data_IF_387373009177
#
_entry.id   IF_387373009177
#
_cell.length_a   1.000
_cell.length_b   1.000
_cell.length_c   1.000
_cell.angle_alpha   90.00
_cell.angle_beta   90.00
_cell.angle_gamma   90.00
#
_symmetry.space_group_name_H-M   'P 1'
#
loop_
_entity.id
_entity.type
_entity.pdbx_description
1 polymer ?
#
# COMPACT_ATOMS: atom_id res chain seq x y z
N UNK A 1 11.68 -6.75 10.32
CA UNK A 1 12.61 -5.98 10.30
C UNK A 1 12.93 -5.15 9.59
N UNK A 2 13.23 -4.02 10.60
CA UNK A 2 13.34 -2.78 10.57
C UNK A 2 14.02 -2.05 9.99
N UNK A 3 13.79 -1.06 8.80
CA UNK A 3 15.09 -0.97 7.68
C UNK A 3 15.36 0.50 8.32
N UNK A 4 16.25 1.23 8.95
CA UNK A 4 16.70 2.60 9.06
C UNK A 4 18.07 2.79 8.12
N UNK A 5 16.93 3.70 7.09
CA UNK A 5 18.30 4.21 5.93
C UNK A 5 18.78 5.55 6.55
N UNK A 6 19.98 5.39 6.57
CA UNK A 6 21.20 6.30 7.31
C UNK A 6 21.52 7.15 6.31
N UNK A 7 20.76 8.49 6.35
CA UNK A 7 21.59 9.36 5.51
C UNK A 7 22.05 10.61 6.03
N UNK A 8 23.70 10.23 6.48
CA UNK A 8 24.16 11.40 7.18
C UNK A 8 24.41 12.44 6.25
N UNK A 9 23.93 13.13 5.23
CA UNK A 9 24.90 14.44 5.33
C UNK A 9 23.11 16.18 4.98
N UNK A 10 23.27 16.80 6.12
CA UNK A 10 22.86 17.93 5.87
C UNK A 10 22.86 18.96 5.30
N UNK A 11 22.04 19.13 5.04
CA UNK A 11 21.54 20.60 4.13
C UNK A 11 22.44 21.64 3.20
N UNK A 12 22.51 21.52 2.03
CA UNK A 12 22.52 22.32 1.58
C UNK A 12 21.17 23.36 0.32
N UNK A 13 20.78 24.38 0.68
CA UNK A 13 19.74 24.98 -0.37
C UNK A 13 19.96 24.64 -1.83
N UNK A 14 18.81 23.92 -2.33
CA UNK A 14 18.26 24.03 -4.04
C UNK A 14 16.76 24.70 -3.79
N UNK A 15 16.88 25.61 -4.60
CA UNK A 15 16.15 26.51 -5.19
C UNK A 15 15.38 25.52 -6.14
N UNK A 16 14.11 25.33 -5.87
CA UNK A 16 13.19 24.85 -6.95
C UNK A 16 12.77 25.79 -7.22
N UNK A 17 13.40 26.54 -8.67
CA UNK A 17 12.23 27.08 -9.66
C UNK A 17 12.58 26.32 -11.19
N UNK A 18 11.24 25.53 -10.97
CA UNK A 18 10.64 25.53 -12.46
C UNK A 18 9.48 25.04 -12.72
N UNK A 19 8.68 25.64 -13.05
CA UNK A 19 7.25 25.72 -13.30
C UNK A 19 6.95 24.22 -13.80
N UNK A 20 6.17 23.56 -13.52
CA UNK A 20 5.18 22.72 -13.83
C UNK A 20 3.84 22.71 -13.53
N UNK A 21 2.54 23.59 -13.90
CA UNK A 21 1.31 23.71 -13.73
C UNK A 21 1.02 22.44 -14.36
N UNK A 22 0.57 21.61 -13.31
CA UNK A 22 -0.55 20.50 -13.46
C UNK A 22 -0.44 19.49 -11.85
N UNK A 23 -1.38 19.25 -11.59
CA UNK A 23 -1.68 18.53 -10.23
C UNK A 23 -1.78 18.98 -8.61
N UNK A 24 -2.51 20.42 -8.99
CA UNK A 24 -2.58 20.69 -7.66
C UNK A 24 -4.40 20.98 -7.05
N UNK A 25 -5.40 20.20 -8.02
CA UNK A 25 -6.40 20.04 -7.90
C UNK A 25 -7.21 19.21 -7.20
N UNK A 26 -6.52 17.68 -7.31
CA UNK A 26 -7.09 16.79 -7.04
C UNK A 26 -6.51 16.04 -5.38
N UNK A 27 -5.50 16.74 -4.98
CA UNK A 27 -5.27 16.22 -3.75
C UNK A 27 -6.04 16.85 -2.42
N UNK A 28 -6.25 18.03 -2.56
CA UNK A 28 -7.03 18.80 -1.54
C UNK A 28 -8.49 18.44 -1.32
N UNK A 29 -9.17 18.28 -2.37
CA UNK A 29 -10.66 17.95 -2.42
C UNK A 29 -10.95 16.79 -2.16
N UNK A 30 -9.76 16.02 -1.99
CA UNK A 30 -10.26 14.34 -1.41
C UNK A 30 -9.87 14.71 0.28
N UNK A 31 -9.12 15.31 0.41
CA UNK A 31 -9.12 15.32 2.09
C UNK A 31 -10.42 15.73 3.16
N UNK A 32 -11.27 16.48 2.58
CA UNK A 32 -12.19 17.39 3.10
C UNK A 32 -13.52 16.26 3.06
N UNK A 33 -13.77 15.61 2.32
CA UNK A 33 -14.75 14.49 2.22
C UNK A 33 -14.99 13.23 2.71
N UNK A 34 -14.44 12.86 3.23
CA UNK A 34 -14.22 11.58 3.86
C UNK A 34 -14.25 11.87 6.12
N UNK A 35 -15.73 11.56 5.61
CA UNK A 35 -16.47 11.72 7.04
C UNK A 35 -16.78 10.46 7.72
N UNK A 36 -16.23 9.27 6.42
CA UNK A 36 -16.25 7.72 7.22
C UNK A 36 -14.95 7.50 7.91
N UNK A 37 -15.30 7.37 9.38
CA UNK A 37 -14.26 6.61 9.99
C UNK A 37 -14.09 5.39 10.00
N UNK A 38 -12.56 4.66 10.06
CA UNK A 38 -12.08 3.16 10.21
C UNK A 38 -12.58 2.91 10.92
N UNK A 39 -13.22 2.04 11.61
CA UNK A 39 -13.39 0.82 12.68
C UNK A 39 -13.18 -0.54 12.23
N UNK A 40 -12.41 -0.84 13.36
CA UNK A 40 -11.95 -2.36 13.33
C UNK A 40 -13.20 -3.13 14.31
N UNK A 41 -13.71 -4.32 14.11
CA UNK A 41 -15.01 -4.80 15.18
C UNK A 41 -14.44 -6.51 14.98
N UNK A 42 -15.06 -6.67 15.76
CA UNK A 42 -15.42 -8.63 15.98
C UNK A 42 -15.71 -9.15 14.19
N UNK A 43 -16.10 -8.59 13.83
CA UNK A 43 -16.50 -8.57 12.21
C UNK A 43 -15.31 -8.77 11.03
N UNK A 44 -14.36 -8.08 11.65
CA UNK A 44 -12.96 -8.07 10.74
C UNK A 44 -12.50 -9.52 11.30
N UNK A 45 -12.50 -10.67 12.52
CA UNK A 45 -12.21 -11.45 12.54
C UNK A 45 -12.18 -12.53 11.51
N UNK A 46 -11.70 -12.64 10.49
CA UNK A 46 -11.99 -13.63 9.40
C UNK A 46 -11.97 -15.11 9.49
N UNK A 47 -12.06 -15.53 11.05
CA UNK A 47 -11.67 -17.20 10.99
C UNK A 47 -10.30 -16.88 11.60
N UNK A 48 -9.86 -16.17 11.99
CA UNK A 48 -8.32 -16.07 12.68
C UNK A 48 -8.25 -16.70 14.49
N UNK A 49 -7.42 -17.53 14.70
CA UNK A 49 -7.57 -18.49 16.26
C UNK A 49 -6.47 -17.25 16.65
N UNK A 50 -7.47 -17.10 17.96
CA UNK A 50 -6.41 -16.19 18.79
C UNK A 50 -5.97 -16.88 20.18
N UNK A 51 -4.67 -16.49 20.75
CA UNK A 51 -3.75 -15.13 20.13
C UNK A 51 -3.03 -15.75 18.80
N UNK A 52 -3.08 -14.64 17.95
CA UNK A 52 -1.78 -14.90 16.77
C UNK A 52 -0.67 -13.55 16.90
N UNK A 53 0.37 -13.73 16.45
CA UNK A 53 1.90 -12.81 16.39
C UNK A 53 2.03 -12.43 14.93
N UNK A 54 1.05 -13.13 14.05
CA UNK A 54 1.44 -13.03 12.57
C UNK A 54 1.74 -11.64 12.03
N UNK A 55 2.33 -11.59 11.38
CA UNK A 55 2.49 -10.30 10.30
C UNK A 55 1.45 -9.89 9.54
N UNK A 56 1.36 -8.79 8.99
CA UNK A 56 0.24 -8.36 8.04
C UNK A 56 0.26 -8.50 6.70
N UNK A 57 0.30 -9.60 6.27
CA UNK A 57 0.51 -9.71 4.43
C UNK A 57 -0.45 -10.05 3.70
N UNK A 58 -0.25 -9.48 2.37
CA UNK A 58 -1.57 -9.13 1.63
C UNK A 58 -1.01 -9.17 0.27
N UNK A 59 -2.05 -9.75 -0.70
CA UNK A 59 -1.57 -9.28 -2.13
C UNK A 59 -2.39 -7.65 -2.62
N UNK A 60 -1.43 -7.46 -3.34
CA UNK A 60 -1.66 -5.83 -4.07
C UNK A 60 -1.44 -6.17 -5.61
N UNK A 61 -2.29 -5.35 -6.40
CA UNK A 61 -1.85 -5.44 -8.50
C UNK A 61 -0.75 -4.68 -8.62
N UNK A 62 0.41 -4.81 -8.64
CA UNK A 62 1.77 -3.81 -9.08
C UNK A 62 1.89 -4.09 -10.66
N UNK A 63 2.26 -3.24 -11.58
CA UNK A 63 2.07 -3.07 -12.95
C UNK A 63 1.43 -4.32 -13.70
N UNK A 64 0.12 -4.46 -13.23
CA UNK A 64 -0.92 -5.26 -13.79
C UNK A 64 -0.90 -7.11 -13.64
N UNK A 65 0.63 -7.11 -12.23
CA UNK A 65 0.31 -8.86 -12.14
C UNK A 65 0.19 -8.14 -10.23
N UNK A 66 -0.41 -9.89 -9.59
CA UNK A 66 -1.11 -10.09 -8.90
C UNK A 66 0.23 -9.91 -7.64
N UNK A 67 0.79 -9.54 -7.12
CA UNK A 67 1.92 -9.62 -6.11
C UNK A 67 1.12 -10.33 -5.00
N UNK A 68 1.45 -11.61 -4.58
CA UNK A 68 1.34 -11.97 -3.24
C UNK A 68 2.07 -12.36 -2.41
N UNK A 69 2.24 -12.06 -0.85
CA UNK A 69 2.93 -12.05 0.25
C UNK A 69 3.43 -10.89 0.52
N UNK A 70 3.01 -9.72 0.68
CA UNK A 70 3.47 -8.35 0.42
C UNK A 70 2.96 -8.40 2.10
N UNK A 71 4.49 -7.91 2.88
CA UNK A 71 4.15 -7.46 4.26
C UNK A 71 3.91 -5.66 4.40
N UNK A 72 2.91 -5.67 4.76
CA UNK A 72 2.61 -4.40 5.35
C UNK A 72 3.35 -4.38 6.45
N UNK A 73 4.21 -3.12 6.78
CA UNK A 73 5.43 -2.87 7.85
C UNK A 73 4.80 -1.18 7.86
N UNK A 74 4.06 -0.60 9.29
CA UNK A 74 4.38 0.56 9.75
C UNK A 74 5.58 0.85 10.10
N UNK A 75 7.01 0.86 10.05
CA UNK A 75 8.35 0.97 10.96
C UNK A 75 8.61 1.79 9.69
N UNK A 76 9.85 2.40 10.25
CA UNK A 76 10.82 3.48 8.99
C UNK A 76 11.25 2.71 8.06
N UNK A 77 11.65 3.02 7.19
CA UNK A 77 12.54 2.49 5.79
C UNK A 77 12.05 3.54 4.38
N UNK A 78 11.52 1.89 3.60
CA UNK A 78 11.61 2.59 2.30
C UNK A 78 10.70 1.21 1.68
N UNK A 79 10.35 1.42 0.61
CA UNK A 79 9.19 0.44 -0.08
C UNK A 79 10.83 -0.64 -0.72
N UNK A 80 10.61 -1.92 -0.11
CA UNK A 80 11.39 -3.10 -0.84
C UNK A 80 10.74 -4.02 -1.86
N UNK A 81 11.03 -4.77 -3.24
CA UNK A 81 10.46 -5.65 -3.82
C UNK A 81 12.07 -6.51 -3.68
N UNK A 82 11.56 -7.99 -3.98
CA UNK A 82 11.79 -8.52 -4.10
C UNK A 82 12.84 -8.75 -5.17
N UNK A 83 13.76 -9.03 -6.00
CA UNK A 83 14.66 -8.75 -7.55
C UNK A 83 13.74 -9.99 -8.77
N UNK A 84 13.59 -11.26 -7.96
CA UNK A 84 12.41 -12.67 -8.37
C UNK A 84 11.35 -11.51 -8.86
N UNK A 85 10.94 -10.59 -8.19
CA UNK A 85 9.39 -10.74 -8.40
C UNK A 85 9.72 -9.47 -9.96
N UNK A 86 10.49 -8.64 -10.46
CA UNK A 86 11.20 -8.14 -10.97
C UNK A 86 11.29 -8.84 -12.60
N UNK A 87 12.21 -10.01 -12.29
CA UNK A 87 12.55 -10.92 -12.92
C UNK A 87 11.12 -11.50 -13.79
N UNK A 88 9.87 -11.92 -13.26
CA UNK A 88 8.63 -12.31 -13.49
C UNK A 88 8.12 -11.27 -13.94
N UNK A 89 8.42 -9.95 -13.77
CA UNK A 89 7.41 -9.19 -14.43
C UNK A 89 8.05 -8.66 -15.59
N UNK A 90 9.60 -9.17 -16.38
CA UNK A 90 10.37 -8.96 -16.81
C UNK A 90 10.78 -6.94 -17.16
N UNK A 91 11.38 -6.69 -15.56
CA UNK A 91 11.53 -5.32 -15.48
C UNK A 91 12.88 -5.03 -15.03
N UNK A 92 13.70 -6.04 -15.15
CA UNK A 92 15.47 -5.96 -14.80
C UNK A 92 15.93 -4.89 -15.66
N UNK A 93 15.90 -4.78 -16.84
CA UNK A 93 16.19 -3.52 -17.58
C UNK A 93 15.75 -2.13 -17.40
N UNK A 94 14.60 -2.19 -16.19
CA UNK A 94 14.06 -0.65 -16.26
C UNK A 94 14.61 -0.18 -14.26
N UNK A 95 15.79 -0.92 -14.01
CA UNK A 95 16.50 -1.10 -12.74
C UNK A 95 17.02 0.52 -12.53
N UNK A 96 16.16 1.57 -11.94
CA UNK A 96 17.69 2.92 -11.59
C UNK A 96 18.52 2.48 -10.70
N UNK A 97 19.54 3.15 -11.25
CA UNK A 97 21.33 2.50 -10.07
C UNK A 97 21.16 3.41 -9.09
N UNK A 98 20.15 3.66 -8.20
CA UNK A 98 19.89 4.04 -7.30
C UNK A 98 19.68 3.14 -6.01
N UNK A 99 21.21 3.10 -5.63
CA UNK A 99 21.05 2.26 -4.39
C UNK A 99 21.56 2.89 -3.19
N UNK A 100 20.63 2.12 -2.04
CA UNK A 100 21.15 3.10 -0.42
C UNK A 100 21.45 1.62 0.70
N UNK A 101 21.59 1.79 1.56
CA UNK A 101 22.32 0.67 2.68
C UNK A 101 21.46 1.07 3.17
N UNK A 102 20.48 -0.31 4.07
CA UNK A 102 19.92 -1.33 4.43
C UNK A 102 20.01 -1.83 5.61
N UNK A 103 20.33 -1.05 7.16
CA UNK A 103 20.67 -1.73 8.14
C UNK A 103 19.59 -2.67 9.26
N UNK A 104 19.58 -3.56 9.04
CA UNK A 104 18.92 -4.56 9.89
C UNK A 104 19.14 -4.72 11.66
N UNK A 105 18.28 -5.08 12.29
CA UNK A 105 18.66 -5.56 13.66
C UNK A 105 19.74 -6.11 14.33
N UNK A 106 19.88 -7.02 13.08
CA UNK A 106 21.69 -7.80 13.49
C UNK A 106 23.02 -7.00 13.35
N UNK A 107 22.54 -5.81 13.21
CA UNK A 107 23.70 -4.96 12.22
C UNK A 107 23.95 -5.27 11.25
N UNK A 108 23.50 -6.11 10.47
CA UNK A 108 23.59 -6.61 8.82
C UNK A 108 23.25 -5.38 7.98
N UNK A 109 24.12 -5.05 7.42
CA UNK A 109 24.06 -3.93 6.48
C UNK A 109 24.32 -4.40 5.07
N UNK A 110 23.19 -3.93 4.30
CA UNK A 110 22.69 -4.66 2.61
C UNK A 110 22.49 -3.57 1.98
N UNK A 111 22.98 -3.49 0.92
CA UNK A 111 23.29 -2.67 -0.31
C UNK A 111 21.77 -3.20 -1.62
N UNK A 112 20.97 -2.09 -1.55
CA UNK A 112 19.87 -2.39 -2.42
C UNK A 112 20.41 -2.54 -3.81
N UNK A 113 19.97 -3.08 -4.71
CA UNK A 113 20.63 -3.56 -6.35
C UNK A 113 20.40 -2.42 -7.08
N UNK A 114 18.97 -1.28 -6.73
CA UNK A 114 18.60 -0.33 -7.40
C UNK A 114 17.47 0.23 -7.05
N UNK A 115 16.63 1.16 -7.59
CA UNK A 115 15.55 1.22 -7.39
C UNK A 115 14.03 1.44 -8.22
N UNK A 116 13.25 1.48 -8.65
CA UNK A 116 12.58 1.38 -9.20
C UNK A 116 10.78 1.77 -9.06
N UNK A 117 10.17 2.74 -9.71
CA UNK A 117 9.09 2.93 -9.45
C UNK A 117 8.12 2.42 -10.50
N UNK A 118 7.14 2.08 -9.52
CA UNK A 118 5.79 1.31 -9.69
C UNK A 118 3.93 1.54 -9.38
N UNK A 119 3.61 0.97 -10.60
CA UNK A 119 1.84 1.49 -9.88
C UNK A 119 1.43 0.52 -8.91
N UNK A 120 0.99 0.96 -7.80
CA UNK A 120 0.61 -0.15 -6.89
C UNK A 120 -1.11 0.10 -6.83
N UNK A 121 -1.67 -0.64 -7.07
CA UNK A 121 -3.04 -0.77 -7.01
C UNK A 121 -3.87 -1.35 -5.74
N UNK A 122 -4.68 -0.55 -5.18
CA UNK A 122 -5.62 -1.34 -4.25
C UNK A 122 -6.68 -0.50 -3.69
N UNK A 123 -7.81 -1.70 -3.77
CA UNK A 123 -9.50 -1.10 -3.91
C UNK A 123 -9.54 -0.09 -4.88
N UNK A 124 -9.15 -0.11 -6.43
CA UNK A 124 -9.81 0.86 -7.54
C UNK A 124 -8.73 2.45 -7.46
N UNK A 125 -8.02 2.64 -6.06
CA UNK A 125 -7.28 3.79 -5.91
C UNK A 125 -5.57 3.22 -6.44
N UNK A 126 -4.99 4.06 -7.02
CA UNK A 126 -3.38 3.67 -7.74
C UNK A 126 -2.50 4.48 -7.07
N UNK A 127 -1.24 4.33 -6.65
CA UNK A 127 -0.09 5.07 -6.48
C UNK A 127 1.17 4.74 -6.75
N UNK A 128 1.78 5.81 -7.44
CA UNK A 128 3.18 5.50 -7.77
C UNK A 128 3.92 5.35 -6.90
N UNK A 129 4.90 4.36 -6.23
CA UNK A 129 5.56 3.74 -5.62
C UNK A 129 7.12 3.31 -5.92
N UNK A 130 8.04 4.05 -5.32
CA UNK A 130 9.48 3.61 -5.35
C UNK A 130 9.86 2.38 -4.39
N UNK A 131 10.25 1.63 -5.23
CA UNK A 131 10.64 0.56 -4.38
C UNK A 131 12.70 0.23 -4.79
N UNK A 132 12.75 -0.07 -3.33
CA UNK A 132 14.29 -0.18 -3.79
C UNK A 132 14.14 -1.74 -3.82
N UNK A 133 15.62 -2.60 -4.02
CA UNK A 133 15.76 -3.84 -5.12
C UNK A 133 16.50 -4.68 -4.13
N UNK A 134 15.91 -5.61 -3.14
CA UNK A 134 16.36 -6.75 -2.17
C UNK A 134 16.69 -7.89 -2.61
N UNK A 135 18.07 -8.27 -3.66
CA UNK A 135 18.45 -9.82 -3.68
C UNK A 135 18.76 -10.14 -2.57
N UNK A 136 17.60 -10.90 -1.92
CA UNK A 136 18.23 -11.74 -0.94
C UNK A 136 16.95 -12.19 -0.45
N UNK A 137 17.05 -14.17 -0.09
CA UNK A 137 16.08 -15.01 0.43
C UNK A 137 14.76 -14.47 1.65
N UNK A 138 13.77 -13.82 0.78
CA UNK A 138 12.76 -13.62 2.22
C UNK A 138 11.82 -14.12 2.04
N UNK A 139 10.89 -14.55 3.01
CA UNK A 139 9.34 -15.16 2.53
C UNK A 139 8.18 -14.21 1.84
N UNK A 140 8.93 -13.01 1.54
CA UNK A 140 7.62 -11.52 1.45
C UNK A 140 8.45 -11.77 -0.02
N UNK A 141 7.71 -11.49 -0.96
CA UNK A 141 8.16 -10.56 -2.74
C UNK A 141 7.69 -9.44 -2.50
N UNK A 142 6.96 -8.76 -1.65
CA UNK A 142 8.01 -7.51 -1.46
C UNK A 142 7.32 -6.63 -0.03
N UNK A 143 7.68 -5.38 0.28
CA UNK A 143 7.29 -4.89 1.73
C UNK A 143 6.89 -3.62 1.52
N UNK A 144 5.70 -3.02 1.37
CA UNK A 144 5.00 -1.64 2.05
C UNK A 144 4.95 -1.23 2.98
N UNK A 145 5.44 -0.05 2.84
CA UNK A 145 5.94 0.93 3.83
C UNK A 145 5.16 2.11 4.02
N UNK A 146 5.53 3.07 5.35
CA UNK A 146 4.64 4.04 6.22
C UNK A 146 4.25 5.12 4.74
N UNK A 147 5.26 5.37 3.62
CA UNK A 147 4.60 6.22 2.29
C UNK A 147 4.03 5.92 1.63
N UNK A 148 3.35 5.03 1.60
CA UNK A 148 2.52 4.26 0.97
C UNK A 148 0.99 4.07 1.77
N UNK A 149 0.96 3.51 3.13
CA UNK A 149 0.02 3.07 3.65
C UNK A 149 -0.53 4.98 3.81
N UNK A 150 0.17 5.85 4.34
CA UNK A 150 0.28 7.35 4.74
C UNK A 150 -0.93 7.68 3.76
N UNK A 151 -0.21 7.50 2.18
CA UNK A 151 -0.76 8.61 1.33
C UNK A 151 -2.11 7.58 0.51
N UNK A 152 -2.17 6.24 0.90
CA UNK A 152 -3.58 5.62 0.93
C UNK A 152 -4.18 5.99 1.94
N UNK A 153 -4.18 6.66 3.05
CA UNK A 153 -4.44 7.08 4.07
C UNK A 153 -5.36 5.29 4.88
N UNK A 154 -4.06 4.34 4.89
CA UNK A 154 -4.38 3.03 5.05
C UNK A 154 -4.33 2.86 6.39
N UNK A 155 -5.54 2.15 6.85
CA UNK A 155 -5.20 1.75 8.28
C UNK A 155 -4.65 0.10 8.41
N UNK A 156 -3.49 -0.49 8.62
CA UNK A 156 -3.17 -1.57 8.60
C UNK A 156 -3.82 -2.02 10.25
N UNK A 157 -4.13 -3.54 10.35
CA UNK A 157 -4.09 -4.30 11.73
C UNK A 157 -3.46 -5.52 11.32
N UNK A 158 -2.80 -5.42 11.86
CA UNK A 158 -1.99 -6.85 12.52
C UNK A 158 -3.04 -7.84 13.69
N UNK A 159 -3.66 -7.49 14.11
CA UNK A 159 -4.63 -8.00 15.38
C UNK A 159 -5.66 -8.68 14.50
N UNK A 160 -5.89 -7.81 13.83
CA UNK A 160 -7.05 -8.07 12.83
C UNK A 160 -7.10 -8.87 11.43
N UNK A 161 -5.61 -9.13 10.83
CA UNK A 161 -5.40 -9.14 9.88
C UNK A 161 -5.90 -8.90 8.48
N UNK A 162 -6.33 -7.26 8.69
CA UNK A 162 -6.68 -6.56 7.76
C UNK A 162 -6.12 -5.20 7.43
N UNK A 163 -6.28 -4.56 6.39
CA UNK A 163 -5.75 -3.09 5.74
C UNK A 163 -7.07 -2.47 5.22
N UNK A 164 -7.59 -1.37 5.93
CA UNK A 164 -8.83 -0.75 5.90
C UNK A 164 -8.20 0.29 5.24
N UNK A 165 -8.80 0.83 4.17
CA UNK A 165 -8.15 2.44 2.89
C UNK A 165 -9.92 2.80 2.85
N UNK A 166 -10.13 4.22 2.72
CA UNK A 166 -10.52 5.02 2.32
C UNK A 166 -11.11 4.92 0.86
N UNK A 167 -11.80 4.50 -0.03
CA UNK A 167 -12.09 4.90 -1.25
C UNK A 167 -13.36 6.03 -1.90
N UNK A 168 -13.48 6.51 -3.37
CA UNK A 168 -14.22 7.60 -3.67
C UNK A 168 -16.13 6.55 -3.16
N UNK A 169 -16.20 5.10 -2.78
CA UNK A 169 -16.89 4.55 -2.85
C UNK A 169 -17.21 3.82 -1.40
N UNK A 170 -16.15 4.86 -0.39
CA UNK A 170 -16.33 4.67 1.08
C UNK A 170 -15.16 3.56 1.23
N UNK A 171 -15.21 2.42 2.18
CA UNK A 171 -14.17 2.05 3.26
C UNK A 171 -14.07 0.92 2.64
N UNK A 172 -12.89 0.29 1.88
CA UNK A 172 -12.82 -1.20 1.66
C UNK A 172 -11.79 -1.53 2.97
N UNK A 173 -11.72 -2.95 2.17
CA UNK A 173 -10.80 -4.16 3.54
C UNK A 173 -9.90 -4.89 2.59
N UNK A 174 -8.82 -5.03 2.44
CA UNK A 174 -8.34 -5.96 2.09
C UNK A 174 -7.73 -7.04 3.37
N UNK A 175 -8.16 -8.35 3.34
CA UNK A 175 -7.83 -9.06 4.14
C UNK A 175 -6.16 -10.14 4.15
N UNK A 176 -5.17 -10.12 5.46
CA UNK A 176 -4.35 -10.83 5.64
C UNK A 176 -4.46 -12.68 5.26
N UNK A 177 -4.03 -12.83 4.32
CA UNK A 177 -3.86 -14.23 4.14
C UNK A 177 -3.58 -15.46 2.74
N UNK A 178 -2.54 -16.19 2.35
CA UNK A 178 -1.88 -15.65 0.98
C UNK A 178 -2.58 -16.63 0.17
N UNK A 179 -3.76 -17.40 0.22
CA UNK A 179 -4.61 -17.90 -0.90
C UNK A 179 -5.79 -17.03 -1.51
N UNK A 180 -6.68 -16.22 -1.05
CA UNK A 180 -7.88 -15.69 -1.12
C UNK A 180 -7.87 -14.29 -1.46
N UNK A 181 -6.88 -13.31 -1.06
CA UNK A 181 -7.10 -12.13 -1.27
C UNK A 181 -6.88 -11.72 -2.57
N UNK A 182 -7.49 -11.80 -3.57
CA UNK A 182 -7.78 -11.22 -4.68
C UNK A 182 -8.16 -9.43 -4.44
N UNK A 183 -7.42 -8.55 -5.23
CA UNK A 183 -7.99 -7.21 -4.98
C UNK A 183 -9.52 -7.17 -5.35
N UNK A 184 -9.98 -8.23 -6.16
CA UNK A 184 -11.27 -7.60 -6.62
C UNK A 184 -12.23 -8.25 -5.72
N UNK A 185 -11.78 -9.30 -4.41
CA UNK A 185 -12.83 -9.28 -2.79
C UNK A 185 -12.50 -8.55 -2.10
N UNK A 186 -11.98 -6.81 -2.32
CA UNK A 186 -12.18 -6.09 -1.83
C UNK A 186 -13.44 -5.68 -1.35
N UNK A 187 -14.51 -6.15 -0.35
CA UNK A 187 -15.26 -5.99 0.47
C UNK A 187 -15.38 -4.35 1.16
N UNK A 188 -16.16 -3.34 0.89
CA UNK A 188 -16.90 -2.35 1.22
C UNK A 188 -17.31 -2.93 2.73
N UNK A 189 -17.10 -1.44 3.56
CA UNK A 189 -17.63 -2.05 4.82
C UNK A 189 -19.29 -2.05 4.85
N UNK A 190 -19.62 -2.47 5.51
CA UNK A 190 -21.31 -2.71 5.59
C UNK A 190 -21.67 -1.56 6.52
N UNK A 191 -21.49 -0.41 7.03
CA UNK A 191 -21.20 0.98 6.78
C UNK A 191 -21.44 1.55 5.24
N UNK A 192 -20.87 1.52 4.62
CA UNK A 192 -20.54 1.40 3.47
C UNK A 192 -21.45 0.79 2.23
N UNK A 193 -21.98 -0.19 2.69
CA UNK A 193 -22.60 -0.86 1.80
C UNK A 193 -23.96 0.12 1.86
N UNK A 194 -24.27 0.25 2.76
CA UNK A 194 -25.28 0.52 3.12
C UNK A 194 -25.65 2.15 2.47
N UNK A 195 -24.71 2.94 2.68
CA UNK A 195 -24.40 4.51 1.89
C UNK A 195 -24.64 4.45 0.23
N UNK A 196 -24.05 3.06 -0.23
CA UNK A 196 -23.94 2.66 -1.76
C UNK A 196 -25.39 2.55 -2.06
N UNK A 197 -26.15 1.51 -1.21
CA UNK A 197 -27.57 1.04 -1.85
C UNK A 197 -28.32 2.00 -1.71
N UNK A 198 -28.38 3.59 -0.23
CA UNK A 198 -28.99 4.73 -0.70
C UNK A 198 -29.02 5.39 -1.85
N UNK A 199 -27.78 5.42 -1.90
CA UNK A 199 -27.65 6.39 -3.12
C UNK A 199 -27.66 5.60 -4.14
N UNK A 200 -27.95 4.48 -4.85
CA UNK A 200 -28.16 4.24 -5.84
C UNK A 200 -29.73 3.98 -6.27
N UNK A 201 -30.34 4.02 -4.98
CA UNK A 201 -31.88 3.85 -4.95
C UNK A 201 -32.22 5.42 -5.09
N UNK A 202 -31.55 6.34 -5.06
CA UNK A 202 -31.80 7.77 -5.43
C UNK A 202 -31.70 7.83 -6.74
N UNK A 203 -30.50 7.47 -7.08
CA UNK A 203 -30.10 7.64 -8.80
C UNK A 203 -30.81 7.01 -9.35
N UNK A 204 -31.85 5.93 -9.03
CA UNK A 204 -33.00 4.93 -9.75
C UNK A 204 -34.13 6.03 -10.27
N UNK A 205 -34.61 6.62 -8.50
CA UNK A 205 -35.87 7.71 -8.63
C UNK A 205 -35.53 9.15 -9.46
N UNK A 206 -34.38 9.23 -9.35
CA UNK A 206 -34.28 10.26 -10.17
C UNK A 206 -33.99 10.57 -12.23
N UNK A 207 -34.00 9.00 -12.26
CA UNK A 207 -33.89 8.76 -13.89
C UNK A 207 -35.14 7.97 -14.43
N UNK A 208 -36.04 8.09 -13.51
CA UNK A 208 -37.83 7.86 -13.41
C UNK A 208 -38.53 8.72 -13.64
N UNK A 209 -38.25 10.17 -13.24
CA UNK A 209 -39.22 11.38 -13.62
C UNK A 209 -38.50 11.72 -15.00
#
# INVERSE_FOLDING_TARGET
MIISSSDDAFINNMKFATTHKLKHSITGEWYDKLEESIIFDKSDINGLVFPHYDALVITLRILDNDVRCIMVDDGSGTCIIDARVLAQMKLEDKIGSCCITLTGFNNAVERTSGEITLLVMACGVTLETTFHIMDQYTPYNAIIWQQWIHTMRAMPSSLYQVIKLPTPWGIFSIWGGGNNAYPENAIASPLTARSLNRRRIKKKRHNNQ
#
